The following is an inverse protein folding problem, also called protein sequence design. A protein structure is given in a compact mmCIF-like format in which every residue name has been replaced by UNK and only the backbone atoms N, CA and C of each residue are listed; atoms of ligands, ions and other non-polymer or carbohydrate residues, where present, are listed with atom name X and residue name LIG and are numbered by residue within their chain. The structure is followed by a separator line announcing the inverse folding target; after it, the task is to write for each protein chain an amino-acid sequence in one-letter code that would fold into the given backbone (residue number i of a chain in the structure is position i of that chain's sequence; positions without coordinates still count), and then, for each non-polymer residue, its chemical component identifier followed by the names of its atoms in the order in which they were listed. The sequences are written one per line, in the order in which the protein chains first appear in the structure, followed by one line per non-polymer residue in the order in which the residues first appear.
data_IF_599214089123
#
_entry.id   IF_599214089123
#
_cell.length_a   1.000
_cell.length_b   1.000
_cell.length_c   1.000
_cell.angle_alpha   90.00
_cell.angle_beta   90.00
_cell.angle_gamma   90.00
#
_symmetry.space_group_name_H-M   'P 1'
#
loop_
_entity.id
_entity.type
_entity.pdbx_description
1 polymer ?
#
# COMPACT_ATOMS: atom_id res chain seq x y z
N UNK A 1 4.56 13.80 4.58
CA UNK A 1 4.95 12.40 4.63
C UNK A 1 6.37 11.79 3.77
N UNK A 2 6.65 12.95 2.82
CA UNK A 2 7.89 12.68 1.39
C UNK A 2 8.92 12.57 2.34
N UNK A 3 9.55 13.53 3.42
CA UNK A 3 10.58 13.46 3.97
C UNK A 3 11.17 12.75 4.82
N UNK A 4 11.02 11.62 5.26
CA UNK A 4 10.58 10.48 6.18
C UNK A 4 11.02 9.37 5.20
N UNK A 5 10.59 9.80 4.08
CA UNK A 5 10.32 8.21 2.75
C UNK A 5 11.91 8.53 2.06
N UNK A 6 12.03 10.21 2.03
CA UNK A 6 13.20 10.25 0.94
C UNK A 6 14.50 9.93 1.52
N UNK A 7 14.29 10.17 3.08
CA UNK A 7 15.36 10.07 4.19
C UNK A 7 15.98 8.62 3.91
N UNK A 8 14.82 7.48 4.40
CA UNK A 8 14.99 6.07 3.79
C UNK A 8 15.71 5.82 2.70
N UNK A 9 15.45 6.22 1.00
CA UNK A 9 15.47 5.97 -0.11
C UNK A 9 17.10 6.82 -0.33
N UNK A 10 17.43 7.91 -0.03
CA UNK A 10 18.79 8.53 -0.29
C UNK A 10 19.30 7.37 1.24
N UNK A 11 19.28 6.38 1.87
CA UNK A 11 20.56 5.37 2.37
C UNK A 11 21.37 4.60 1.21
N UNK A 12 22.18 4.51 2.09
CA UNK A 12 23.12 3.39 1.05
C UNK A 12 22.79 1.95 1.13
N UNK A 13 22.33 1.73 2.07
CA UNK A 13 21.64 0.15 2.44
C UNK A 13 20.74 -0.14 1.69
N UNK A 14 20.01 -1.03 0.72
CA UNK A 14 19.52 -1.78 -0.01
C UNK A 14 18.27 -2.27 0.29
N UNK A 15 18.35 -2.70 1.46
CA UNK A 15 17.43 -3.07 2.49
C UNK A 15 16.46 -1.72 2.65
N UNK A 16 17.30 -1.33 3.41
CA UNK A 16 16.29 0.24 3.69
C UNK A 16 16.29 1.35 2.57
N UNK A 17 16.48 1.13 1.36
CA UNK A 17 16.19 2.21 0.81
C UNK A 17 14.50 1.44 -0.01
N UNK A 18 14.70 -0.23 0.38
CA UNK A 18 13.16 -1.07 -0.19
C UNK A 18 12.24 -0.49 0.80
N UNK A 19 12.45 -0.52 1.91
CA UNK A 19 11.72 0.15 3.80
C UNK A 19 11.15 1.71 2.92
N UNK A 20 11.90 2.47 2.25
CA UNK A 20 11.09 3.89 2.07
C UNK A 20 9.61 4.15 1.77
N UNK A 21 9.05 2.99 1.07
CA UNK A 21 7.65 2.60 0.81
C UNK A 21 6.84 2.59 1.96
N UNK A 22 7.25 1.30 2.92
CA UNK A 22 6.70 1.25 4.19
C UNK A 22 6.30 2.27 5.03
N UNK A 23 7.58 3.50 5.09
CA UNK A 23 7.71 4.15 5.81
C UNK A 23 6.55 5.41 5.32
N UNK A 24 6.64 5.64 3.96
CA UNK A 24 5.70 6.48 3.50
C UNK A 24 4.17 5.78 3.80
N UNK A 25 3.54 4.43 3.45
CA UNK A 25 2.64 4.42 3.79
C UNK A 25 2.21 4.25 5.58
N UNK A 26 2.97 4.40 6.23
CA UNK A 26 2.37 3.78 7.82
C UNK A 26 2.17 5.60 7.87
N UNK A 27 3.39 6.72 7.14
CA UNK A 27 2.97 8.24 7.40
C UNK A 27 1.59 8.48 6.91
N UNK A 28 1.35 8.33 5.94
CA UNK A 28 0.07 7.99 5.23
C UNK A 28 -1.20 8.15 6.00
N UNK A 29 -1.14 6.93 6.28
CA UNK A 29 -2.36 6.33 7.22
C UNK A 29 -2.51 6.70 8.27
N UNK A 30 -1.46 7.48 8.94
CA UNK A 30 -1.45 8.06 10.37
C UNK A 30 -1.88 9.24 10.16
N UNK A 31 -1.74 10.27 9.20
CA UNK A 31 -2.01 11.39 8.56
C UNK A 31 -3.71 11.26 8.36
N UNK A 32 -4.25 9.81 7.55
CA UNK A 32 -5.72 9.80 7.28
C UNK A 32 -6.63 9.64 8.75
N UNK A 33 -5.74 8.68 9.79
CA UNK A 33 -6.92 8.66 10.69
C UNK A 33 -7.14 10.05 11.94
N UNK A 34 -5.82 10.46 11.66
CA UNK A 34 -5.68 12.21 12.63
C UNK A 34 -6.94 13.43 11.79
N UNK A 35 -6.82 12.91 10.22
CA UNK A 35 -7.67 13.84 9.59
C UNK A 35 -9.47 12.90 9.12
N UNK A 36 -9.16 12.04 10.00
CA UNK A 36 -10.62 11.01 9.59
C UNK A 36 -11.04 11.14 8.00
N UNK A 37 -10.03 11.02 7.13
CA UNK A 37 -10.02 10.57 5.98
C UNK A 37 -9.38 8.93 5.20
N UNK A 38 -9.70 8.05 6.14
CA UNK A 38 -9.78 7.01 6.29
C UNK A 38 -10.58 6.81 5.08
N UNK A 39 -9.92 6.69 3.61
CA UNK A 39 -10.86 5.75 2.30
C UNK A 39 -11.44 4.33 2.88
N UNK A 40 -12.39 5.11 3.14
CA UNK A 40 -13.55 3.43 3.36
C UNK A 40 -13.70 2.92 1.70
N UNK A 41 -13.34 2.34 1.63
CA UNK A 41 -13.79 1.01 0.81
C UNK A 41 -15.17 1.19 0.64
N UNK A 42 -15.55 1.63 -0.62
CA UNK A 42 -17.09 1.21 -0.56
C UNK A 42 -17.51 -0.45 -1.09
N UNK A 43 -17.61 -0.83 -0.16
CA UNK A 43 -18.50 -2.30 0.27
C UNK A 43 -19.91 -2.48 -1.18
N UNK A 44 -19.05 -2.21 -1.81
CA UNK A 44 -20.62 -2.84 -3.22
C UNK A 44 -21.69 -3.98 -3.19
N UNK A 45 -21.05 -4.72 -2.36
CA UNK A 45 -21.77 -6.09 -2.07
C UNK A 45 -21.73 -7.01 -3.39
N UNK A 46 -20.80 -7.01 -3.78
CA UNK A 46 -20.67 -7.39 -5.16
C UNK A 46 -19.11 -8.21 -5.36
N UNK A 47 -18.94 -9.25 -5.83
CA UNK A 47 -17.76 -9.74 -6.36
C UNK A 47 -16.79 -8.95 -7.26
N UNK A 48 -15.83 -8.55 -6.97
CA UNK A 48 -15.01 -7.69 -7.93
C UNK A 48 -13.42 -7.74 -7.98
N UNK A 49 -12.73 -7.40 -9.19
CA UNK A 49 -10.85 -7.17 -9.41
C UNK A 49 -10.45 -5.71 -9.07
N UNK A 50 -9.86 -5.78 -8.31
CA UNK A 50 -8.90 -4.49 -8.04
C UNK A 50 -8.12 -3.93 -9.07
N UNK A 51 -8.42 -3.19 -9.67
CA UNK A 51 -7.15 -2.66 -10.37
C UNK A 51 -6.41 -1.18 -9.48
N UNK A 52 -5.10 -1.25 -9.27
CA UNK A 52 -4.03 -0.12 -9.01
C UNK A 52 -2.84 -0.01 -9.26
N UNK A 53 -2.01 1.22 -9.51
CA UNK A 53 -1.12 1.36 -9.82
C UNK A 53 0.02 0.60 -9.30
N UNK A 54 -0.16 0.59 -8.00
CA UNK A 54 0.68 -0.26 -6.48
C UNK A 54 -0.29 -0.60 -5.70
N UNK A 55 -0.21 -1.90 -5.17
CA UNK A 55 -0.53 -2.44 -3.83
C UNK A 55 0.14 -2.19 -2.11
N UNK A 56 0.42 -1.73 -1.41
CA UNK A 56 1.22 -1.94 -0.41
C UNK A 56 0.67 -3.56 0.46
N UNK A 57 1.30 -3.90 1.51
CA UNK A 57 1.08 -5.24 2.30
C UNK A 57 -0.14 -4.61 3.14
N UNK A 58 -0.11 -3.57 3.57
CA UNK A 58 -1.54 -2.88 4.58
C UNK A 58 -2.48 -2.86 3.87
N UNK A 59 -2.64 -2.60 2.90
CA UNK A 59 -3.97 -2.56 1.53
C UNK A 59 -4.43 -4.07 1.53
N UNK A 60 -3.46 -4.76 0.93
CA UNK A 60 -3.68 -6.19 0.54
C UNK A 60 -4.28 -7.17 1.87
N UNK A 61 -4.00 -6.89 3.30
CA UNK A 61 -4.32 -7.55 4.84
C UNK A 61 -5.94 -6.62 4.68
N UNK A 62 -6.40 -5.61 4.71
CA UNK A 62 -7.30 -5.59 4.54
C UNK A 62 -8.75 -5.37 3.42
N UNK A 63 -8.13 -6.27 2.85
CA UNK A 63 -9.54 -7.02 1.32
C UNK A 63 -9.53 -8.33 2.55
N UNK A 64 -11.46 -7.68 1.34
CA UNK A 64 -12.39 -8.95 2.04
C UNK A 64 -11.90 -9.81 0.61
N UNK A 65 -11.72 -10.88 1.29
CA UNK A 65 -11.33 -12.62 0.64
C UNK A 65 -12.33 -13.01 -0.11
N UNK A 66 -13.95 -12.84 0.24
CA UNK A 66 -14.93 -13.58 0.02
C UNK A 66 -15.24 -12.59 -1.35
N UNK A 67 -15.29 -11.42 -1.33
CA UNK A 67 -15.40 -10.33 -2.45
C UNK A 67 -14.42 -9.94 -3.63
N UNK A 68 -13.22 -9.98 -3.16
CA UNK A 68 -12.10 -10.00 -4.12
C UNK A 68 -11.77 -11.32 -4.86
N UNK A 69 -11.76 -11.00 -6.11
CA UNK A 69 -11.88 -12.30 -6.65
C UNK A 69 -10.13 -12.28 -7.60
N UNK A 70 -10.03 -11.00 -7.82
CA UNK A 70 -8.34 -11.21 -8.27
C UNK A 70 -7.93 -9.16 -7.81
N UNK A 71 -6.21 -8.93 -8.04
CA UNK A 71 -6.06 -7.95 -8.25
C UNK A 71 -5.02 -7.41 -9.32
N UNK A 72 -4.93 -6.34 -10.00
CA UNK A 72 -3.76 -6.21 -11.15
C UNK A 72 -3.07 -4.78 -10.85
N UNK A 73 -1.37 -4.97 -10.30
CA UNK A 73 -0.86 -4.00 -10.22
C UNK A 73 0.04 -3.08 -11.76
N UNK A 74 -0.22 -2.40 -12.06
CA UNK A 74 0.31 -1.55 -13.04
C UNK A 74 2.10 -1.56 -12.41
N UNK A 75 2.54 -1.32 -11.53
CA UNK A 75 3.79 -1.25 -11.55
C UNK A 75 4.32 -2.46 -10.66
N UNK A 76 4.08 -3.22 -10.49
CA UNK A 76 4.38 -4.85 -9.87
C UNK A 76 5.59 -5.07 -9.39
N UNK A 77 5.73 -4.47 -8.45
CA UNK A 77 7.06 -4.85 -7.22
C UNK A 77 7.91 -6.20 -7.39
N UNK A 78 9.27 -6.07 -8.51
CA UNK A 78 9.79 -7.49 -8.06
C UNK A 78 10.71 -7.86 -6.98
N UNK A 79 10.22 -6.32 -5.92
CA UNK A 79 10.42 -6.80 -4.02
C UNK A 79 9.40 -6.81 -3.79
N UNK A 80 7.60 -6.83 -4.10
CA UNK A 80 7.28 -6.14 -3.36
C UNK A 80 6.73 -7.73 -2.40
N UNK A 81 6.55 -7.60 -1.57
CA UNK A 81 6.45 -7.97 0.05
C UNK A 81 4.59 -8.31 -0.51
N UNK A 82 4.01 -7.93 -1.07
CA UNK A 82 2.48 -8.38 -1.56
C UNK A 82 2.46 -9.38 -2.32
N UNK A 83 3.31 -10.06 -2.72
CA UNK A 83 3.38 -11.49 -4.04
C UNK A 83 3.07 -12.40 -2.83
N UNK A 84 3.27 -12.63 -1.55
CA UNK A 84 2.80 -13.68 -0.68
C UNK A 84 1.83 -14.07 -0.11
#
# INVERSE_FOLDING_TARGET
ADNFAEMFSAMDDAYMQARAADVRDISDRIIANLTGSVAVQEDSGEKHIICADDLAPSETVSLDKDKVLAFVTAHGSSNSHTAI
#
